data_IF_754181897825
#
_entry.id   IF_754181897825
#
_cell.length_a   1.000
_cell.length_b   1.000
_cell.length_c   1.000
_cell.angle_alpha   90.00
_cell.angle_beta   90.00
_cell.angle_gamma   90.00
#
_symmetry.space_group_name_H-M   'P 1'
#
loop_
_entity.id
_entity.type
_entity.pdbx_description
1 polymer ?
#
# COMPACT_ATOMS: atom_id res chain seq x y z
N UNK A 1 -14.49 9.74 26.56
CA UNK A 1 -13.54 9.33 27.38
C UNK A 1 -13.00 8.01 27.23
N UNK A 2 -12.25 7.44 26.04
CA UNK A 2 -11.61 6.82 26.03
C UNK A 2 -10.27 6.28 27.23
N UNK A 3 -10.22 5.55 27.90
CA UNK A 3 -9.02 5.33 29.33
C UNK A 3 -7.87 4.81 28.16
N UNK A 4 -6.97 5.45 27.87
CA UNK A 4 -5.41 5.26 27.41
C UNK A 4 -4.96 4.15 28.58
N UNK A 5 -4.44 3.15 28.24
CA UNK A 5 -3.73 2.23 28.99
C UNK A 5 -2.79 2.61 29.44
N UNK A 6 -2.58 2.50 30.44
CA UNK A 6 -1.42 3.84 31.86
C UNK A 6 0.01 2.52 31.60
N UNK A 7 0.49 2.66 30.67
CA UNK A 7 1.83 1.65 30.14
C UNK A 7 2.80 3.07 29.48
N UNK A 8 2.52 4.14 29.84
CA UNK A 8 3.54 4.66 29.45
C UNK A 8 5.08 4.91 30.73
N UNK A 9 5.49 3.76 30.44
CA UNK A 9 7.06 3.53 31.77
C UNK A 9 7.80 2.12 31.60
N UNK A 10 7.36 1.33 30.70
CA UNK A 10 8.20 -0.13 31.01
C UNK A 10 9.37 -0.08 29.52
N UNK A 11 10.81 0.42 30.66
CA UNK A 11 11.99 0.20 29.77
C UNK A 11 12.21 -0.69 29.28
N UNK A 12 11.80 -0.68 28.25
CA UNK A 12 12.23 -2.43 26.98
C UNK A 12 13.87 -2.81 26.79
N UNK A 13 14.46 -3.20 27.54
CA UNK A 13 16.01 -3.39 27.65
C UNK A 13 15.72 -4.02 25.83
N UNK A 14 16.46 -3.30 25.03
CA UNK A 14 16.95 -3.90 23.95
C UNK A 14 17.42 -5.25 23.75
N UNK A 15 16.71 -6.35 23.57
CA UNK A 15 16.70 -7.69 22.88
C UNK A 15 17.68 -7.03 22.13
N UNK A 16 19.17 -7.82 22.04
CA UNK A 16 20.30 -7.64 21.22
C UNK A 16 20.05 -8.15 19.59
N UNK A 17 18.95 -8.71 19.65
CA UNK A 17 18.69 -9.06 18.01
C UNK A 17 18.07 -8.37 17.25
N UNK A 18 19.69 -7.87 16.67
CA UNK A 18 19.56 -6.94 15.31
C UNK A 18 19.37 -7.62 13.83
N UNK A 19 18.28 -7.95 13.48
CA UNK A 19 17.67 -8.67 12.41
C UNK A 19 19.01 -8.06 11.28
N UNK A 20 19.76 -8.79 10.64
CA UNK A 20 20.40 -8.13 10.01
C UNK A 20 19.17 -7.36 8.91
N UNK A 21 19.75 -6.45 7.99
CA UNK A 21 19.50 -5.88 7.07
C UNK A 21 18.83 -6.90 5.70
N UNK A 22 17.70 -6.28 5.47
CA UNK A 22 17.04 -7.34 4.11
C UNK A 22 17.87 -6.95 2.70
N UNK A 23 19.07 -7.40 2.15
CA UNK A 23 19.36 -7.35 0.94
C UNK A 23 18.96 -7.43 0.00
N UNK A 24 17.62 -7.14 -0.53
CA UNK A 24 17.16 -7.95 -1.79
C UNK A 24 18.01 -7.99 -2.67
N UNK A 25 18.20 -9.02 -3.46
CA UNK A 25 18.43 -9.60 -4.90
C UNK A 25 18.21 -8.20 -5.71
N UNK A 26 19.20 -7.97 -6.66
CA UNK A 26 19.36 -7.10 -7.67
C UNK A 26 18.26 -7.56 -8.61
N UNK A 27 17.32 -6.46 -8.96
CA UNK A 27 16.24 -6.88 -10.06
C UNK A 27 16.49 -7.52 -11.12
N UNK A 28 16.77 -8.22 -11.20
CA UNK A 28 16.45 -9.04 -12.71
C UNK A 28 16.82 -7.82 -13.98
N UNK A 29 17.91 -8.01 -14.73
CA UNK A 29 17.59 -6.88 -16.08
C UNK A 29 17.01 -7.54 -16.90
N UNK A 30 16.45 -6.43 -17.47
CA UNK A 30 15.82 -6.80 -19.24
C UNK A 30 14.55 -7.47 -19.71
N UNK A 31 13.73 -7.73 -18.32
CA UNK A 31 12.16 -8.23 -19.29
C UNK A 31 11.70 -7.02 -19.67
N UNK A 32 11.51 -7.39 -20.48
CA UNK A 32 10.11 -6.15 -21.18
C UNK A 32 8.83 -5.88 -20.19
N UNK A 33 8.62 -4.94 -19.57
CA UNK A 33 7.54 -4.64 -18.92
C UNK A 33 5.91 -5.39 -19.63
N UNK A 34 5.86 -5.61 -18.36
CA UNK A 34 3.93 -6.09 -18.07
C UNK A 34 3.28 -5.05 -18.73
N UNK A 35 2.67 -5.13 -19.85
CA UNK A 35 1.32 -4.63 -20.02
C UNK A 35 0.32 -4.87 -19.86
N UNK A 36 -0.50 -4.12 -18.71
CA UNK A 36 -1.86 -4.26 -18.68
C UNK A 36 -3.40 -3.29 -19.25
N UNK A 37 -4.25 -3.79 -19.82
CA UNK A 37 -5.49 -3.74 -20.31
C UNK A 37 -5.94 -3.11 -19.43
N UNK A 38 -7.04 -2.30 -19.23
CA UNK A 38 -8.11 -1.99 -18.22
C UNK A 38 -9.14 -2.58 -17.21
N UNK A 39 -9.20 -3.95 -18.32
CA UNK A 39 -9.96 -5.34 -17.84
C UNK A 39 -9.25 -6.05 -16.82
N UNK A 40 -7.63 -5.97 -17.18
CA UNK A 40 -7.06 -6.09 -15.82
C UNK A 40 -7.27 -5.79 -14.41
N UNK A 41 -6.52 -4.50 -14.65
CA UNK A 41 -6.81 -3.14 -13.38
C UNK A 41 -8.16 -3.63 -12.80
N UNK A 42 -9.15 -3.35 -14.08
CA UNK A 42 -10.43 -3.29 -13.28
C UNK A 42 -10.84 -4.92 -12.75
N UNK A 43 -10.26 -5.94 -13.21
CA UNK A 43 -10.88 -7.50 -12.61
C UNK A 43 -9.60 -7.39 -11.27
N UNK A 44 -8.72 -6.76 -11.23
CA UNK A 44 -7.95 -6.93 -9.70
C UNK A 44 -8.53 -5.48 -8.91
N UNK A 45 -9.34 -4.91 -8.96
CA UNK A 45 -9.56 -3.67 -8.15
C UNK A 45 -11.11 -4.40 -7.53
N UNK A 46 -11.98 -5.15 -8.45
CA UNK A 46 -13.19 -6.29 -7.79
C UNK A 46 -12.87 -7.31 -7.07
N UNK A 47 -11.79 -7.42 -7.32
CA UNK A 47 -11.36 -8.92 -6.33
C UNK A 47 -11.14 -8.14 -5.08
N UNK A 48 -10.91 -6.84 -4.86
CA UNK A 48 -10.34 -6.21 -3.19
C UNK A 48 -11.98 -6.19 -2.50
N UNK A 49 -11.57 -6.23 -0.76
CA UNK A 49 -12.33 -5.85 -0.39
C UNK A 49 -12.27 -4.68 0.03
N UNK A 50 -14.02 -4.16 -0.09
CA UNK A 50 -14.93 -2.78 -0.05
C UNK A 50 -14.37 -2.26 1.20
N UNK A 51 -14.31 -3.36 2.40
CA UNK A 51 -14.07 -2.52 3.98
C UNK A 51 -12.72 -2.36 3.95
N UNK A 52 -11.77 -2.36 3.25
CA UNK A 52 -10.40 -2.06 3.42
C UNK A 52 -9.95 -0.77 3.67
N UNK A 53 -9.18 -0.23 4.47
CA UNK A 53 -9.10 0.91 4.51
C UNK A 53 -7.98 1.84 3.47
N UNK A 54 -8.46 2.74 2.91
CA UNK A 54 -7.77 3.76 2.26
C UNK A 54 -6.45 4.00 2.56
N UNK A 55 -5.25 4.01 1.87
CA UNK A 55 -3.80 4.82 2.04
C UNK A 55 -3.59 5.83 2.14
N UNK A 56 -2.55 6.64 1.97
CA UNK A 56 -2.35 8.07 2.44
C UNK A 56 -3.39 9.07 1.14
N UNK A 57 -3.92 8.55 -0.05
CA UNK A 57 -4.45 9.18 -1.27
C UNK A 57 -5.88 9.11 -0.34
N UNK A 58 -6.78 8.48 0.35
CA UNK A 58 -7.95 8.52 0.66
C UNK A 58 -8.70 7.62 0.01
N UNK A 59 -8.19 7.48 -1.69
CA UNK A 59 -8.55 6.12 -1.98
C UNK A 59 -8.83 4.34 -1.73
N UNK A 60 -10.04 3.94 -1.05
CA UNK A 60 -10.01 2.26 -1.28
C UNK A 60 -10.58 2.07 -2.23
N UNK A 61 -10.56 0.38 -2.14
CA UNK A 61 -11.69 -0.08 -3.43
C UNK A 61 -12.91 0.11 -3.69
N UNK A 62 -13.52 1.42 -2.76
CA UNK A 62 -14.78 1.64 -2.93
C UNK A 62 -14.93 2.67 -4.22
N UNK A 63 -13.90 3.55 -3.94
CA UNK A 63 -13.50 4.94 -4.88
C UNK A 63 -13.31 4.01 -5.89
N UNK A 64 -12.02 3.53 -6.07
CA UNK A 64 -11.43 2.78 -7.38
C UNK A 64 -12.43 1.68 -8.14
N UNK A 65 -13.33 1.37 -7.34
CA UNK A 65 -14.20 0.94 -8.21
C UNK A 65 -14.80 1.77 -9.28
N UNK A 66 -15.70 3.00 -8.53
CA UNK A 66 -15.82 3.51 -9.28
C UNK A 66 -15.51 4.19 -10.44
N UNK A 67 -13.75 4.24 -10.19
CA UNK A 67 -13.34 4.64 -11.13
C UNK A 67 -13.18 3.65 -12.72
N UNK A 68 -13.77 2.92 -12.37
CA UNK A 68 -13.68 1.26 -13.46
C UNK A 68 -14.84 1.05 -13.48
N UNK A 69 -16.39 1.10 -13.49
CA UNK A 69 -17.18 0.77 -13.59
C UNK A 69 -17.26 0.93 -14.95
N UNK A 70 -16.88 1.63 -15.62
CA UNK A 70 -17.46 1.62 -17.14
C UNK A 70 -16.25 1.73 -18.19
N UNK A 71 -16.05 0.87 -19.06
CA UNK A 71 -15.13 0.95 -19.82
C UNK A 71 -14.51 2.49 -20.75
N UNK A 72 -14.58 3.66 -19.89
CA UNK A 72 -14.27 4.96 -20.57
C UNK A 72 -12.75 4.99 -19.92
N UNK A 73 -12.43 6.14 -20.48
CA UNK A 73 -11.31 7.32 -20.93
C UNK A 73 -10.66 7.19 -19.35
N UNK A 74 -11.46 7.11 -18.31
CA UNK A 74 -10.67 7.17 -16.74
C UNK A 74 -9.99 5.78 -16.41
N UNK A 75 -11.02 4.71 -16.65
CA UNK A 75 -10.72 3.34 -17.04
C UNK A 75 -9.11 3.38 -17.28
N UNK A 76 -9.37 3.59 -18.87
CA UNK A 76 -8.21 3.71 -19.69
C UNK A 76 -6.90 4.53 -18.99
N UNK A 77 -6.96 5.82 -18.64
CA UNK A 77 -6.06 6.83 -17.68
C UNK A 77 -5.30 5.95 -16.78
N UNK A 78 -6.66 5.00 -15.83
CA UNK A 78 -5.80 4.02 -14.49
C UNK A 78 -4.99 3.15 -15.33
N UNK A 79 -5.28 2.33 -16.25
CA UNK A 79 -4.53 1.11 -16.81
C UNK A 79 -2.73 2.06 -17.62
N UNK A 80 -3.11 3.20 -17.92
CA UNK A 80 -1.67 4.43 -18.55
C UNK A 80 -0.86 4.31 -17.40
N UNK A 81 -1.47 4.34 -15.79
CA UNK A 81 -0.93 5.01 -14.89
C UNK A 81 -0.34 3.84 -14.17
N UNK A 82 -0.97 2.20 -14.32
CA UNK A 82 -0.13 1.10 -13.75
C UNK A 82 0.75 0.97 -14.74
N UNK A 83 0.37 0.78 -16.34
CA UNK A 83 1.53 0.44 -17.10
C UNK A 83 2.68 1.72 -16.95
N UNK A 84 2.64 2.44 -16.44
CA UNK A 84 3.93 4.08 -16.49
C UNK A 84 4.68 3.39 -14.98
N UNK A 85 4.15 2.67 -13.98
CA UNK A 85 4.75 2.60 -12.69
C UNK A 85 5.17 0.98 -12.87
N UNK A 86 4.64 -0.08 -14.20
CA UNK A 86 5.23 -1.36 -14.40
C UNK A 86 6.65 -1.03 -15.11
N UNK A 87 6.21 -0.08 -16.37
CA UNK A 87 7.56 0.36 -16.86
C UNK A 87 8.93 1.44 -15.88
N UNK A 88 8.88 1.56 -15.00
CA UNK A 88 9.53 2.58 -14.27
C UNK A 88 9.89 3.70 -14.52
N UNK A 89 8.65 4.43 -15.23
CA UNK A 89 8.44 5.59 -15.92
C UNK A 89 7.73 6.20 -14.68
N UNK A 90 8.02 6.75 -14.12
CA UNK A 90 7.74 7.46 -12.93
C UNK A 90 8.71 8.96 -12.04
N UNK A 91 7.64 9.72 -12.12
CA UNK A 91 8.16 11.05 -11.86
C UNK A 91 9.28 10.95 -10.46
N UNK A 92 10.14 11.26 -10.55
CA UNK A 92 11.00 11.19 -9.02
C UNK A 92 10.00 11.88 -7.65
N UNK A 93 9.44 12.90 -7.86
CA UNK A 93 8.04 13.51 -7.00
C UNK A 93 7.78 12.62 -6.10
N UNK A 94 7.20 11.60 -7.21
CA UNK A 94 5.81 10.41 -7.25
C UNK A 94 6.48 9.11 -6.51
N UNK A 95 7.62 9.02 -6.65
CA UNK A 95 8.40 7.44 -6.42
C UNK A 95 8.01 7.21 -4.87
N UNK A 96 8.16 8.74 -3.71
CA UNK A 96 8.62 8.31 -2.64
C UNK A 96 6.51 7.53 -2.28
N UNK A 97 5.84 8.54 -3.14
CA UNK A 97 4.38 7.83 -2.25
C UNK A 97 4.06 6.43 -2.95
N UNK A 98 4.34 5.49 -4.11
CA UNK A 98 4.49 4.41 -4.26
C UNK A 98 4.61 3.71 -3.00
N UNK A 99 5.85 4.07 -2.32
CA UNK A 99 5.46 2.75 -0.62
C UNK A 99 5.44 3.98 0.31
N UNK A 100 4.78 5.45 0.09
CA UNK A 100 4.26 5.78 1.39
C UNK A 100 3.12 4.90 1.53
N UNK A 101 2.89 5.00 3.05
CA UNK A 101 1.55 4.01 3.45
C UNK A 101 1.10 5.53 4.99
N UNK A 102 0.10 5.22 5.29
CA UNK A 102 -0.71 5.15 6.89
C UNK A 102 -0.41 4.34 8.06
N UNK A 103 0.39 4.98 8.62
CA UNK A 103 0.39 4.07 10.41
C UNK A 103 -1.02 4.17 10.74
N UNK A 104 -1.51 2.47 11.28
CA UNK A 104 -2.47 2.91 12.70
C UNK A 104 -2.21 1.99 13.58
N UNK A 105 -2.26 2.17 14.52
CA UNK A 105 -2.21 1.97 15.90
C UNK A 105 -3.27 1.01 16.01
N UNK A 106 -3.20 -0.27 15.94
CA UNK A 106 -4.34 -1.55 16.15
C UNK A 106 -4.52 -2.44 17.65
N UNK A 107 -4.95 -1.91 18.65
CA UNK A 107 -4.87 -2.70 20.17
C UNK A 107 -4.40 -3.88 20.38
N UNK A 108 -4.11 -4.31 21.16
CA UNK A 108 -4.27 -5.63 21.57
C UNK A 108 -4.47 -6.07 22.70
N UNK A 109 -5.04 -7.36 22.73
CA UNK A 109 -6.23 -7.66 23.27
C UNK A 109 -5.09 -7.98 25.41
N UNK A 110 -4.11 -8.51 24.66
CA UNK A 110 -3.15 -8.57 25.49
C UNK A 110 -2.28 -7.02 26.64
N UNK A 111 -2.31 -6.01 25.77
CA UNK A 111 -2.04 -5.11 25.86
C UNK A 111 -0.80 -4.70 25.08
N UNK A 112 -0.63 -3.61 24.75
CA UNK A 112 0.11 -2.80 23.55
C UNK A 112 -0.49 -2.31 22.58
N UNK A 113 -0.10 -2.57 21.13
CA UNK A 113 -0.07 -1.81 20.04
C UNK A 113 0.20 -3.22 18.96
N UNK A 114 -0.14 -3.03 17.63
CA UNK A 114 0.02 -3.30 16.36
C UNK A 114 0.32 -2.52 15.52
N UNK A 115 1.43 -1.76 15.03
CA UNK A 115 1.54 -0.69 14.07
C UNK A 115 1.25 -1.67 12.55
N UNK A 116 0.51 -0.68 12.06
CA UNK A 116 -0.25 -1.43 10.56
C UNK A 116 0.07 0.01 9.73
N UNK A 117 0.87 -0.44 8.80
CA UNK A 117 0.90 0.39 7.46
C UNK A 117 -0.11 -0.10 6.47
N UNK A 118 -1.08 1.07 6.40
CA UNK A 118 -1.93 1.19 5.07
C UNK A 118 -1.19 1.52 3.95
N UNK A 119 -1.50 1.24 2.69
CA UNK A 119 -0.92 1.73 1.11
C UNK A 119 -1.90 1.66 0.41
#
# INVERSE_FOLDING_TARGET
LVKLCPQAGVDHKPDGYRRPPLQPAAPPQGADPIQFEPKDVASAIFRGDLGSSAGPSGMGYATLRLLVDQPDDTAEALALCVNRIARGDIPEAVRPLLTAGRTVAVPKATGGVRPIVVG
#
